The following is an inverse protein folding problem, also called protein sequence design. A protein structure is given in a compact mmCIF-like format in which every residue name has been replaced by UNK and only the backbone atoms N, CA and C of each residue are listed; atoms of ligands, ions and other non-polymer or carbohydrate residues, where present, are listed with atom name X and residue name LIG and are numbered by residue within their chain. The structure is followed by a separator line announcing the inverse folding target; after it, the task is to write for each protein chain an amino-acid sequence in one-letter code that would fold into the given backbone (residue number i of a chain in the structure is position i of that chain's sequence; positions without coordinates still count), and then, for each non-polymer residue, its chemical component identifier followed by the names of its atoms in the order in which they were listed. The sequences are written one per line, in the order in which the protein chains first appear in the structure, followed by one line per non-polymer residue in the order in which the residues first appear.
data_IF_863606171830
#
_entry.id   IF_863606171830
#
_cell.length_a   1.000
_cell.length_b   1.000
_cell.length_c   1.000
_cell.angle_alpha   90.00
_cell.angle_beta   90.00
_cell.angle_gamma   90.00
#
_symmetry.space_group_name_H-M   'P 1'
#
loop_
_entity.id
_entity.type
_entity.pdbx_description
1 polymer ?
#
# COMPACT_ATOMS: atom_id res chain seq x y z
N UNK A 1 4.75 -37.96 20.77
CA UNK A 1 5.15 -37.00 20.96
C UNK A 1 4.42 -35.96 19.76
N UNK A 2 3.22 -35.42 19.62
CA UNK A 2 3.20 -34.71 18.79
C UNK A 2 3.30 -33.71 18.14
N UNK A 3 4.08 -33.35 17.21
CA UNK A 3 4.78 -32.33 16.47
C UNK A 3 3.43 -31.28 16.32
N UNK A 4 3.62 -30.34 16.95
CA UNK A 4 2.81 -28.94 16.80
C UNK A 4 3.15 -28.81 15.52
N UNK A 5 2.37 -28.81 14.52
CA UNK A 5 2.21 -28.26 12.78
C UNK A 5 1.88 -26.68 13.13
N UNK A 6 2.79 -25.80 12.62
CA UNK A 6 2.74 -24.31 12.70
C UNK A 6 1.15 -23.71 12.21
N UNK A 7 0.31 -23.49 12.25
CA UNK A 7 -0.94 -22.96 11.54
C UNK A 7 -0.57 -21.47 11.32
N UNK A 8 0.46 -21.63 9.97
CA UNK A 8 -0.07 -20.43 8.96
C UNK A 8 -1.26 -19.72 9.21
N UNK A 9 -1.44 -18.91 10.11
CA UNK A 9 -2.90 -17.92 9.96
C UNK A 9 -2.44 -16.79 8.63
N UNK A 10 -3.04 -17.70 7.55
CA UNK A 10 -2.63 -16.63 6.10
C UNK A 10 -3.70 -15.75 6.44
N UNK A 11 -3.10 -14.33 6.35
CA UNK A 11 -3.84 -13.46 6.45
C UNK A 11 -4.35 -13.19 5.02
N UNK A 12 -6.21 -13.39 4.97
CA UNK A 12 -6.37 -12.91 3.52
C UNK A 12 -6.40 -11.53 3.58
N UNK A 13 -5.46 -10.72 3.04
CA UNK A 13 -5.49 -9.40 2.49
C UNK A 13 -6.60 -9.31 1.71
N UNK A 14 -7.69 -9.14 2.54
CA UNK A 14 -9.32 -8.97 2.30
C UNK A 14 -9.03 -7.83 1.10
N UNK A 15 -9.36 -7.76 -0.48
CA UNK A 15 -8.90 -6.80 -1.32
C UNK A 15 -9.99 -5.39 -1.07
N UNK A 16 -9.33 -4.24 -0.52
CA UNK A 16 -9.88 -3.20 -0.01
C UNK A 16 -10.75 -2.98 -1.47
N UNK A 17 -12.01 -3.30 -1.86
CA UNK A 17 -12.88 -3.07 -2.66
C UNK A 17 -12.84 -1.14 -2.23
N UNK A 18 -12.55 -0.29 -2.64
CA UNK A 18 -12.72 1.06 -2.89
C UNK A 18 -14.09 1.27 -3.51
N UNK A 19 -15.46 1.92 -3.51
CA UNK A 19 -16.42 1.96 -4.18
C UNK A 19 -16.13 3.18 -5.39
N UNK A 20 -15.02 3.68 -5.48
CA UNK A 20 -14.56 4.33 -6.42
C UNK A 20 -13.34 4.45 -6.68
N UNK A 21 -12.85 4.52 -8.45
CA UNK A 21 -11.32 4.59 -8.64
C UNK A 21 -10.35 5.33 -8.00
N UNK A 22 -9.68 5.12 -7.25
CA UNK A 22 -8.82 5.91 -6.48
C UNK A 22 -7.66 5.96 -7.23
N UNK A 23 -7.69 5.96 -8.59
CA UNK A 23 -6.60 6.15 -9.46
C UNK A 23 -7.18 7.63 -10.42
N UNK A 24 -8.43 7.71 -10.37
CA UNK A 24 -8.86 8.76 -11.36
C UNK A 24 -8.30 10.08 -10.31
N UNK A 25 -8.64 10.36 -8.91
CA UNK A 25 -8.24 10.81 -7.93
C UNK A 25 -6.73 12.05 -8.86
N UNK A 26 -6.49 13.68 -8.68
CA UNK A 26 -5.43 14.21 -8.25
C UNK A 26 -4.58 13.74 -8.23
N UNK A 27 -2.73 13.92 -8.51
CA UNK A 27 -2.12 12.64 -7.82
C UNK A 27 -1.82 13.54 -6.14
N UNK A 28 -1.86 14.86 -5.83
CA UNK A 28 -2.03 15.47 -4.37
C UNK A 28 -2.60 14.54 -3.59
N UNK A 29 -4.07 14.41 -4.14
CA UNK A 29 -5.05 13.45 -3.38
C UNK A 29 -4.68 12.01 -2.89
N UNK A 30 -4.34 11.46 -4.12
CA UNK A 30 -3.45 9.91 -3.72
C UNK A 30 -2.48 10.37 -2.96
N UNK A 31 -1.42 10.85 -3.34
CA UNK A 31 -0.43 11.02 -1.56
C UNK A 31 -0.88 11.64 -0.24
N UNK A 32 -1.87 12.39 -0.06
CA UNK A 32 -2.45 12.65 0.98
C UNK A 32 -3.20 11.38 1.62
N UNK A 33 -3.72 10.76 0.55
CA UNK A 33 -4.29 9.37 1.28
C UNK A 33 -3.49 7.84 1.81
N UNK A 34 -2.76 8.40 1.09
CA UNK A 34 -1.01 7.18 1.36
C UNK A 34 -0.22 7.63 2.55
N UNK A 35 -0.20 8.70 2.71
CA UNK A 35 0.12 9.01 3.66
C UNK A 35 -0.33 9.32 5.51
N UNK A 36 -1.41 9.52 5.06
CA UNK A 36 -2.53 9.35 6.07
C UNK A 36 -2.55 7.23 6.57
N UNK A 37 -2.88 6.95 5.88
CA UNK A 37 -2.67 5.58 5.01
C UNK A 37 -1.74 4.75 6.19
N UNK A 38 -0.60 5.58 5.72
CA UNK A 38 0.70 4.98 6.35
C UNK A 38 1.08 5.63 8.05
N UNK A 39 0.64 6.70 8.29
CA UNK A 39 0.22 7.28 9.60
C UNK A 39 -0.29 6.48 10.40
N UNK A 40 -1.82 5.53 9.67
CA UNK A 40 -2.20 4.79 10.51
C UNK A 40 -1.53 3.45 11.15
N UNK A 41 -0.66 2.72 10.87
CA UNK A 41 -0.13 2.59 11.42
C UNK A 41 -0.48 0.75 9.87
N UNK A 42 -0.89 0.52 9.05
CA UNK A 42 -1.66 -0.19 8.48
C UNK A 42 -0.26 -1.04 8.35
N UNK A 43 -0.46 -2.32 8.07
CA UNK A 43 -0.27 -3.74 7.49
C UNK A 43 0.96 -3.15 6.75
N UNK A 44 2.09 -3.52 6.17
CA UNK A 44 3.19 -2.46 5.13
C UNK A 44 2.47 -3.28 3.52
N UNK A 45 2.00 -5.08 4.10
CA UNK A 45 1.68 -5.15 2.68
C UNK A 45 0.33 -5.02 2.07
N UNK A 46 -0.32 -4.36 2.95
CA UNK A 46 -1.56 -3.65 2.90
C UNK A 46 -1.44 -2.52 2.06
N UNK A 47 -0.51 -1.61 2.98
CA UNK A 47 0.14 -0.22 2.27
C UNK A 47 0.34 -0.53 0.61
N UNK A 48 1.09 -1.76 0.73
CA UNK A 48 1.96 -1.54 -0.58
C UNK A 48 0.75 -1.92 -1.67
N UNK A 49 -0.11 -3.02 -1.26
CA UNK A 49 -1.34 -3.22 -2.42
C UNK A 49 -2.12 -2.20 -2.55
N UNK A 50 -2.40 -1.20 -1.62
CA UNK A 50 -3.05 -0.08 -2.12
C UNK A 50 -2.66 0.91 -3.26
N UNK A 51 -1.16 1.18 -2.09
CA UNK A 51 -0.02 2.26 -3.21
C UNK A 51 -0.21 1.38 -4.86
N UNK A 52 0.08 0.22 -5.56
CA UNK A 52 0.03 -0.07 -6.50
C UNK A 52 -1.29 0.36 -6.93
N UNK A 53 -2.62 -0.20 -6.71
CA UNK A 53 -3.73 0.23 -7.48
C UNK A 53 -3.48 1.97 -7.49
N UNK A 54 -2.72 2.93 -6.74
CA UNK A 54 -3.02 4.38 -6.76
C UNK A 54 -2.42 4.57 -8.21
N UNK A 55 -1.70 3.82 -8.32
CA UNK A 55 -0.54 4.08 -9.52
C UNK A 55 0.90 4.26 -9.05
N UNK A 56 1.14 4.03 -7.61
CA UNK A 56 2.25 4.49 -7.50
C UNK A 56 3.23 2.97 -6.57
N UNK A 57 4.46 2.67 -6.79
CA UNK A 57 5.57 1.87 -6.66
C UNK A 57 6.29 2.45 -5.15
N UNK A 58 6.73 1.54 -4.70
CA UNK A 58 7.35 1.81 -3.41
C UNK A 58 8.68 1.82 -3.91
N UNK A 59 9.70 2.98 -3.60
CA UNK A 59 11.07 2.95 -4.02
C UNK A 59 12.07 2.26 -2.07
N UNK A 60 12.57 1.72 -2.36
CA UNK A 60 14.19 1.76 -1.02
C UNK A 60 14.43 2.80 -0.84
N UNK A 61 13.83 3.79 -0.97
CA UNK A 61 14.46 4.73 -0.21
C UNK A 61 13.25 5.30 0.51
N UNK A 62 13.67 5.99 1.22
CA UNK A 62 12.75 6.99 2.43
C UNK A 62 12.72 8.32 2.03
N UNK A 63 11.68 8.74 2.52
CA UNK A 63 11.43 10.24 2.27
C UNK A 63 11.08 10.97 3.69
N UNK A 64 12.25 11.65 3.95
CA UNK A 64 12.16 12.42 5.62
C UNK A 64 11.21 13.29 5.59
N UNK A 65 10.49 14.12 4.86
CA UNK A 65 9.37 15.05 4.91
C UNK A 65 8.57 14.56 5.29
N UNK A 66 8.11 13.01 4.88
CA UNK A 66 6.87 12.32 4.69
C UNK A 66 6.63 11.62 5.90
N UNK A 67 8.46 10.95 6.17
CA UNK A 67 8.48 10.08 6.89
C UNK A 67 7.34 8.87 6.88
N UNK A 68 7.97 8.41 6.02
CA UNK A 68 7.26 7.15 4.80
C UNK A 68 8.23 6.59 3.67
N UNK A 69 8.21 5.54 3.30
CA UNK A 69 8.92 5.06 2.14
C UNK A 69 8.53 6.29 0.92
N UNK A 70 9.40 6.41 -0.05
CA UNK A 70 9.38 7.24 -1.24
C UNK A 70 8.38 6.43 -2.22
N UNK A 71 7.20 7.17 -2.35
CA UNK A 71 6.15 7.07 -3.41
C UNK A 71 7.00 7.05 -5.01
N UNK A 72 7.46 6.21 -5.94
CA UNK A 72 7.15 6.61 -7.44
C UNK A 72 6.09 6.54 -7.74
N UNK A 73 5.56 6.93 -9.37
CA UNK A 73 5.06 6.93 -10.03
C UNK A 73 4.85 5.46 -10.61
N UNK A 74 4.30 4.42 -10.53
CA UNK A 74 4.31 3.38 -11.16
C UNK A 74 3.96 3.28 -12.81
N UNK A 75 4.92 3.64 -13.67
CA UNK A 75 4.52 3.69 -14.88
C UNK A 75 4.24 2.70 -15.85
N UNK A 76 3.98 1.76 -15.33
CA UNK A 76 3.54 0.42 -15.75
C UNK A 76 1.99 0.03 -15.90
N UNK A 77 1.32 1.27 -15.41
CA UNK A 77 -0.04 1.29 -15.02
C UNK A 77 -0.77 2.19 -16.43
N UNK A 78 0.40 3.14 -16.97
CA UNK A 78 -0.20 4.02 -17.78
C UNK A 78 -0.41 3.91 -18.97
N UNK A 79 -0.45 2.23 -19.48
CA UNK A 79 -0.36 1.77 -21.18
C UNK A 79 -1.85 0.99 -20.92
#
# INVERSE_FOLDING_TARGET
MPKKGVCMATLAATPLVMPFDPASLPMEKRCEYLHKLWSADVDPFVFVGIARRLGYGLCCHWDITADMPLLAPDLRILH
#
